data_IF_338679384102
#
_entry.id   IF_338679384102
#
_cell.length_a   1.000
_cell.length_b   1.000
_cell.length_c   1.000
_cell.angle_alpha   90.00
_cell.angle_beta   90.00
_cell.angle_gamma   90.00
#
_symmetry.space_group_name_H-M   'P 1'
#
loop_
_entity.id
_entity.type
_entity.pdbx_description
1 polymer ?
#
# COMPACT_ATOMS: atom_id res chain seq x y z
N UNK A 1 8.25 -8.12 34.82
CA UNK A 1 8.14 -7.67 33.38
C UNK A 1 8.14 -9.01 33.02
N UNK A 2 7.66 -8.86 31.61
CA UNK A 2 7.76 -10.30 30.65
C UNK A 2 7.88 -9.64 29.12
N UNK A 3 8.85 -10.28 27.95
CA UNK A 3 8.88 -10.27 26.86
C UNK A 3 7.58 -10.18 26.07
N UNK A 4 7.06 -9.40 25.02
CA UNK A 4 6.05 -9.99 24.20
C UNK A 4 6.31 -10.81 23.13
N UNK A 5 5.38 -11.71 22.73
CA UNK A 5 5.29 -11.90 21.56
C UNK A 5 5.67 -11.19 20.36
N UNK A 6 6.75 -12.45 19.57
CA UNK A 6 7.20 -11.14 18.50
C UNK A 6 6.19 -11.13 17.61
N UNK A 7 4.66 -11.61 17.57
CA UNK A 7 3.55 -11.15 16.64
C UNK A 7 2.90 -10.03 17.11
N UNK A 8 2.87 -9.98 18.74
CA UNK A 8 2.69 -8.54 19.13
C UNK A 8 3.60 -7.34 18.90
N UNK A 9 4.71 -7.22 18.92
CA UNK A 9 5.53 -6.91 18.50
C UNK A 9 5.54 -6.54 17.48
N UNK A 10 5.16 -7.12 16.28
CA UNK A 10 4.55 -6.95 14.95
C UNK A 10 3.73 -6.02 14.81
N UNK A 11 2.48 -6.40 15.37
CA UNK A 11 1.65 -5.45 15.09
C UNK A 11 1.49 -4.41 15.77
N UNK A 12 2.12 -4.04 17.16
CA UNK A 12 2.46 -2.65 17.61
C UNK A 12 3.19 -2.01 16.69
N UNK A 13 3.99 -2.24 16.47
CA UNK A 13 5.04 -1.83 15.25
C UNK A 13 4.62 -1.08 13.93
N UNK A 14 3.72 -1.92 13.38
CA UNK A 14 3.01 -1.87 12.24
C UNK A 14 2.30 -0.83 11.95
N UNK A 15 1.54 -0.88 13.49
CA UNK A 15 -0.05 -0.25 13.77
C UNK A 15 0.41 1.57 13.89
N UNK A 16 1.89 1.82 14.37
CA UNK A 16 2.60 3.36 14.81
C UNK A 16 2.94 3.38 13.00
N UNK A 17 3.31 2.63 11.96
CA UNK A 17 3.58 2.99 10.60
C UNK A 17 2.29 3.26 9.72
N UNK A 18 1.36 2.31 10.35
CA UNK A 18 -0.14 2.22 9.01
C UNK A 18 -0.97 2.93 10.23
N UNK A 19 -1.41 4.32 10.38
CA UNK A 19 -2.52 4.56 11.55
C UNK A 19 -3.58 5.03 10.67
N UNK A 20 -3.63 4.93 9.66
CA UNK A 20 -5.28 5.16 8.85
C UNK A 20 -5.16 5.03 7.52
N UNK A 21 -7.00 5.18 7.30
CA UNK A 21 -7.02 4.98 5.54
C UNK A 21 -6.17 5.60 4.77
N UNK A 22 -5.76 6.56 4.70
CA UNK A 22 -5.32 7.99 4.28
C UNK A 22 -4.01 7.87 4.14
N UNK A 23 -3.41 6.81 5.38
CA UNK A 23 -2.04 6.53 5.44
C UNK A 23 -1.88 5.05 4.30
N UNK A 24 -2.55 4.22 4.24
CA UNK A 24 -2.17 4.17 3.22
C UNK A 24 -2.07 3.68 1.98
N UNK A 25 -2.70 4.67 1.47
CA UNK A 25 -3.59 5.49 0.57
C UNK A 25 -1.72 6.33 0.11
N UNK A 26 -1.49 7.09 0.97
CA UNK A 26 -0.52 7.51 0.52
C UNK A 26 0.79 6.74 0.35
N UNK A 27 1.06 5.65 1.19
CA UNK A 27 2.20 5.15 1.40
C UNK A 27 2.29 4.21 -0.38
N UNK A 28 1.22 3.91 -0.91
CA UNK A 28 1.04 2.89 -2.01
C UNK A 28 1.29 3.90 -3.18
N UNK A 29 0.67 5.25 -3.38
CA UNK A 29 0.39 6.14 -3.94
C UNK A 29 2.08 6.61 -4.28
N UNK A 30 2.88 6.92 -3.06
CA UNK A 30 4.20 6.84 -3.18
C UNK A 30 5.10 6.32 -3.99
N UNK A 31 4.95 5.23 -3.43
CA UNK A 31 5.09 3.61 -4.19
C UNK A 31 5.37 3.87 -5.74
N UNK A 32 3.95 4.18 -6.18
CA UNK A 32 3.53 4.60 -7.49
C UNK A 32 4.07 5.47 -8.26
N UNK A 33 4.10 6.88 -7.41
CA UNK A 33 5.62 7.78 -7.65
C UNK A 33 6.89 7.50 -8.24
N UNK A 34 7.50 7.03 -6.92
CA UNK A 34 8.27 6.03 -6.96
C UNK A 34 8.92 5.09 -8.70
N UNK A 35 8.17 4.44 -8.79
CA UNK A 35 7.88 3.50 -9.92
C UNK A 35 7.76 4.61 -11.10
N UNK A 36 7.82 5.85 -11.66
CA UNK A 36 7.89 6.51 -12.42
C UNK A 36 6.58 6.28 -13.54
N UNK A 37 5.37 6.31 -12.54
CA UNK A 37 4.13 5.79 -13.13
C UNK A 37 3.58 7.25 -13.44
N UNK A 38 2.54 7.36 -14.89
CA UNK A 38 1.99 8.83 -15.21
C UNK A 38 0.48 8.55 -15.06
N UNK A 39 0.34 7.69 -14.60
CA UNK A 39 -1.20 7.15 -14.16
C UNK A 39 -1.60 6.62 -13.17
N UNK A 40 -2.34 6.80 -11.89
CA UNK A 40 -2.54 6.19 -11.03
C UNK A 40 -4.15 6.38 -10.51
N UNK A 41 -4.70 4.97 -10.46
CA UNK A 41 -6.14 4.98 -10.07
C UNK A 41 -6.44 4.79 -8.40
N UNK A 42 -6.76 4.77 -7.76
CA UNK A 42 -7.43 4.97 -6.61
C UNK A 42 -8.32 4.14 -5.89
N UNK A 43 -9.09 3.01 -5.29
CA UNK A 43 -10.71 2.62 -5.28
C UNK A 43 -10.45 2.23 -4.00
N UNK A 44 -11.37 2.96 -3.24
CA UNK A 44 -11.56 2.79 -1.63
C UNK A 44 -13.29 1.77 -2.02
N UNK A 45 -13.43 0.70 -1.30
CA UNK A 45 -14.61 -0.14 -0.99
C UNK A 45 -14.55 -0.01 0.31
N UNK A 46 -16.58 0.36 0.50
CA UNK A 46 -16.86 0.56 2.04
C UNK A 46 -15.62 1.46 2.87
N UNK A 47 -15.27 2.80 2.55
CA UNK A 47 -14.74 3.77 3.15
C UNK A 47 -12.93 3.24 2.92
N UNK A 48 -12.36 1.97 2.79
CA UNK A 48 -10.90 1.57 2.68
C UNK A 48 -11.42 0.30 3.81
N UNK A 49 -11.59 0.08 4.45
CA UNK A 49 -12.02 -0.98 5.27
C UNK A 49 -12.14 -2.26 4.69
N UNK A 50 -12.64 -2.37 3.66
CA UNK A 50 -13.27 -3.93 3.12
C UNK A 50 -12.24 -3.77 1.63
N UNK A 51 -12.13 -2.74 1.11
CA UNK A 51 -11.06 -2.50 0.09
C UNK A 51 -10.48 -1.45 -0.11
N UNK A 52 -8.74 -1.30 -0.72
CA UNK A 52 -8.23 -0.41 -1.16
C UNK A 52 -7.15 -1.04 -1.92
N UNK A 53 -7.13 -0.40 -3.20
CA UNK A 53 -6.71 -1.11 -4.40
C UNK A 53 -6.13 0.42 -5.29
N UNK A 54 -4.80 -0.07 -5.20
CA UNK A 54 -3.80 1.19 -6.05
C UNK A 54 -3.19 0.98 -7.02
N UNK A 55 -3.51 1.29 -8.57
CA UNK A 55 -2.93 0.73 -9.89
C UNK A 55 -2.34 1.70 -10.51
N UNK A 56 -0.79 1.32 -11.03
CA UNK A 56 -0.30 2.21 -11.70
C UNK A 56 0.01 1.59 -12.92
N UNK A 57 0.43 1.92 -13.42
CA UNK A 57 1.03 1.81 -14.96
C UNK A 57 2.94 2.02 -14.74
N UNK A 58 3.04 2.61 -14.06
CA UNK A 58 4.79 2.05 -13.48
C UNK A 58 5.81 1.31 -13.92
N UNK A 59 6.64 1.23 -13.42
CA UNK A 59 7.77 0.01 -13.85
C UNK A 59 7.72 -1.32 -13.82
N UNK A 60 7.02 -1.41 -12.91
CA UNK A 60 6.28 -2.64 -12.07
C UNK A 60 7.66 -3.06 -11.07
N UNK A 61 7.31 -3.88 -10.30
CA UNK A 61 8.68 -4.85 -9.51
C UNK A 61 9.28 -6.33 -10.00
N UNK A 62 10.79 -5.55 -10.24
CA UNK A 62 11.82 -6.52 -10.67
C UNK A 62 11.79 -7.97 -10.30
N UNK A 63 11.70 -9.17 -10.86
CA UNK A 63 11.82 -10.40 -10.36
C UNK A 63 12.82 -10.65 -9.11
N UNK A 64 13.79 -9.84 -9.30
CA UNK A 64 14.82 -10.16 -8.05
C UNK A 64 14.05 -9.23 -6.88
N UNK A 65 13.33 -8.80 -6.80
CA UNK A 65 13.21 -8.00 -5.35
C UNK A 65 11.82 -8.69 -4.74
N UNK A 66 10.92 -9.08 -6.07
CA UNK A 66 9.47 -9.91 -5.75
C UNK A 66 9.77 -10.88 -4.52
N UNK A 67 10.75 -11.43 -3.96
CA UNK A 67 10.72 -11.95 -2.99
C UNK A 67 10.70 -11.71 -1.50
N UNK A 68 11.43 -10.40 -1.85
CA UNK A 68 11.25 -9.34 -0.31
C UNK A 68 10.57 -8.29 -0.94
N UNK A 69 9.60 -7.85 -1.09
CA UNK A 69 8.84 -6.42 -2.00
C UNK A 69 7.61 -5.90 -0.71
N UNK A 70 7.60 -6.96 0.59
CA UNK A 70 6.58 -6.84 1.33
C UNK A 70 7.66 -7.20 2.75
N UNK A 71 8.25 -7.22 2.83
CA UNK A 71 9.23 -7.41 3.46
C UNK A 71 9.80 -6.16 4.72
N UNK A 72 9.84 -6.39 5.73
CA UNK A 72 10.27 -5.12 6.94
C UNK A 72 11.85 -4.63 6.26
N UNK A 73 11.80 -3.30 6.17
CA UNK A 73 13.59 -2.85 5.88
C UNK A 73 14.19 -3.26 4.82
N UNK A 74 13.58 -3.90 3.87
CA UNK A 74 14.23 -3.87 2.35
C UNK A 74 13.17 -2.89 1.71
N UNK A 75 14.42 -2.16 1.33
CA UNK A 75 14.15 -0.87 0.07
C UNK A 75 14.88 -0.80 -1.46
N UNK A 76 14.50 -0.63 -2.54
CA UNK A 76 15.37 -0.65 -3.33
C UNK A 76 16.19 0.98 -3.70
N UNK A 77 15.26 2.23 -3.14
CA UNK A 77 15.36 3.56 -2.64
C UNK A 77 16.61 3.95 -2.27
N UNK A 78 17.17 3.42 -1.08
CA UNK A 78 19.03 3.92 -0.32
C UNK A 78 19.82 2.39 -0.16
N UNK A 79 21.04 2.20 -0.35
CA UNK A 79 21.90 1.81 0.05
C UNK A 79 22.81 1.64 1.06
N UNK A 80 22.97 3.32 1.47
CA UNK A 80 24.34 3.59 3.04
C UNK A 80 23.38 4.63 3.61
N UNK A 81 24.12 4.68 4.87
CA UNK A 81 23.45 6.07 5.52
C UNK A 81 23.91 7.24 4.92
N UNK A 82 24.20 7.41 3.66
CA UNK A 82 24.87 8.69 3.43
C UNK A 82 23.83 9.53 2.11
N UNK A 83 23.03 8.08 1.80
CA UNK A 83 21.49 8.37 1.12
C UNK A 83 20.59 9.16 1.68
N UNK A 84 20.31 9.08 2.97
CA UNK A 84 19.66 9.89 3.96
C UNK A 84 19.95 11.46 3.59
N UNK A 85 21.50 11.84 3.12
CA UNK A 85 21.44 13.39 3.55
C UNK A 85 20.89 13.92 1.78
N UNK A 86 19.91 12.95 0.85
CA UNK A 86 19.94 13.42 -0.82
C UNK A 86 18.95 12.78 -0.91
N UNK A 87 17.82 12.50 -0.78
CA UNK A 87 16.51 11.43 -0.66
C UNK A 87 15.78 12.37 -1.60
N UNK A 88 15.77 11.15 -2.76
CA UNK A 88 15.34 11.92 -3.96
C UNK A 88 13.45 11.10 -4.21
N UNK A 89 13.27 10.29 -3.66
CA UNK A 89 12.35 9.51 -3.53
C UNK A 89 11.04 9.81 -2.51
N UNK A 90 9.99 9.43 -2.05
CA UNK A 90 9.30 9.05 -1.49
C UNK A 90 9.26 8.53 -0.32
N UNK A 91 9.62 7.09 -0.65
CA UNK A 91 9.71 5.78 0.30
C UNK A 91 11.64 5.45 0.28
N UNK A 92 11.58 5.05 1.16
CA UNK A 92 13.26 4.40 1.75
C UNK A 92 13.15 3.69 2.96
N UNK A 93 12.14 3.79 3.85
CA UNK A 93 12.17 3.35 5.07
C UNK A 93 11.97 1.52 4.89
N UNK A 94 11.38 0.88 4.31
CA UNK A 94 11.26 -0.39 3.76
C UNK A 94 10.26 -1.09 4.68
N UNK A 95 9.30 -0.37 5.16
CA UNK A 95 8.30 -0.82 6.03
C UNK A 95 6.99 -0.68 6.07
N UNK A 96 6.59 0.13 4.94
CA UNK A 96 4.87 0.46 4.66
C UNK A 96 4.38 -1.02 3.94
N UNK A 97 4.91 -1.43 3.11
CA UNK A 97 4.16 -2.98 2.26
C UNK A 97 4.04 -4.50 3.76
N UNK A 98 5.52 -3.92 4.21
CA UNK A 98 5.12 -5.16 5.12
C UNK A 98 4.37 -4.60 6.53
N UNK A 99 4.28 -3.53 7.00
CA UNK A 99 3.28 -2.89 7.52
C UNK A 99 1.39 -3.03 7.42
N UNK A 100 1.28 -2.72 6.32
CA UNK A 100 0.05 -3.09 5.56
C UNK A 100 -0.46 -4.53 5.70
N UNK A 101 0.77 -5.59 5.62
CA UNK A 101 0.48 -6.92 5.26
C UNK A 101 -0.01 -7.59 6.59
N UNK A 102 0.83 -6.82 7.70
CA UNK A 102 0.59 -7.48 9.28
C UNK A 102 -0.57 -6.95 9.69
N UNK A 103 -1.67 -6.20 8.85
CA UNK A 103 -2.71 -5.22 9.96
C UNK A 103 -3.89 -5.38 8.64
N UNK A 104 -3.76 -6.51 7.49
CA UNK A 104 -4.83 -6.82 6.25
C UNK A 104 -4.40 -8.05 5.56
N UNK A 105 -5.39 -8.25 4.77
CA UNK A 105 -4.93 -9.53 3.80
C UNK A 105 -4.11 -8.51 2.28
N UNK A 106 -3.10 -8.78 1.98
CA UNK A 106 -2.33 -8.16 0.67
C UNK A 106 -2.08 -8.78 -0.18
N UNK A 107 -2.78 -8.49 -2.01
CA UNK A 107 -2.27 -9.28 -2.73
C UNK A 107 -1.51 -8.43 -3.82
N UNK A 108 -0.76 -8.77 -4.39
CA UNK A 108 0.32 -7.17 -5.37
C UNK A 108 0.50 -7.89 -6.28
N UNK A 109 -0.50 -7.86 -7.62
CA UNK A 109 0.20 -8.21 -9.14
C UNK A 109 0.89 -6.84 -9.61
N UNK A 110 2.10 -7.33 -10.67
CA UNK A 110 3.00 -6.37 -11.34
C UNK A 110 3.32 -6.87 -12.35
N UNK A 111 3.45 -5.96 -13.42
CA UNK A 111 4.50 -6.73 -14.56
C UNK A 111 5.56 -5.68 -15.00
N UNK A 112 6.40 -6.22 -15.52
CA UNK A 112 7.67 -4.89 -15.74
C UNK A 112 7.73 -5.19 -17.29
N UNK A 113 8.62 -4.36 -17.90
CA UNK A 113 8.42 -4.40 -19.41
C UNK A 113 9.24 -5.40 -20.31
N UNK A 114 9.96 -5.87 -18.84
CA UNK A 114 10.61 -7.35 -19.90
C UNK A 114 9.98 -8.82 -19.29
N UNK A 115 8.96 -8.59 -18.57
CA UNK A 115 8.21 -10.23 -18.09
C UNK A 115 6.97 -10.10 -19.29
N UNK A 116 6.95 -11.31 -20.11
CA UNK A 116 5.85 -11.74 -20.44
C UNK A 116 4.54 -11.89 -20.19
N UNK A 117 4.66 -11.93 -19.11
CA UNK A 117 2.82 -11.57 -18.44
C UNK A 117 3.40 -11.51 -16.99
N UNK A 118 1.91 -10.68 -16.42
CA UNK A 118 1.89 -10.24 -15.05
C UNK A 118 1.72 -11.40 -14.01
N UNK A 119 2.05 -10.82 -12.82
CA UNK A 119 1.74 -12.48 -11.49
C UNK A 119 1.52 -11.66 -10.28
N UNK A 120 0.41 -12.26 -10.23
CA UNK A 120 -0.55 -11.87 -8.66
C UNK A 120 0.44 -12.88 -7.40
N UNK A 121 0.98 -11.96 -6.34
CA UNK A 121 1.46 -12.65 -5.11
C UNK A 121 0.13 -12.43 -3.84
N UNK A 122 -0.16 -13.41 -3.30
CA UNK A 122 -0.75 -13.07 -2.06
C UNK A 122 0.23 -13.26 -1.32
N UNK A 123 0.14 -12.63 0.21
CA UNK A 123 1.05 -12.56 1.05
C UNK A 123 0.13 -12.70 2.97
N UNK A 124 1.34 -13.04 3.35
CA UNK A 124 1.21 -13.71 5.00
C UNK A 124 1.27 -11.89 5.87
N UNK A 125 1.04 -12.51 7.13
CA UNK A 125 1.39 -11.25 8.21
C UNK A 125 2.73 -10.75 8.21
N UNK A 126 3.81 -11.41 8.20
CA UNK A 126 5.01 -11.12 8.29
C UNK A 126 6.16 -10.23 6.41
N UNK A 127 4.94 -10.62 5.69
CA UNK A 127 5.45 -10.58 4.19
C UNK A 127 5.83 -11.22 3.31
N UNK A 128 5.35 -12.38 3.75
CA UNK A 128 6.16 -13.88 2.77
C UNK A 128 5.43 -13.67 1.68
N UNK A 129 5.31 -14.53 0.66
CA UNK A 129 4.63 -14.55 -0.58
C UNK A 129 3.92 -16.41 -0.30
N UNK A 130 2.74 -16.49 0.05
CA UNK A 130 1.94 -17.45 0.31
C UNK A 130 1.72 -18.62 -0.89
N UNK A 131 1.69 -17.95 -1.97
CA UNK A 131 0.90 -17.90 -3.20
C UNK A 131 1.04 -17.04 -4.27
N UNK A 132 1.32 -17.49 -5.37
CA UNK A 132 1.19 -16.60 -6.90
C UNK A 132 0.59 -17.44 -8.16
N UNK A 133 0.32 -16.73 -8.76
CA UNK A 133 -0.35 -17.19 -10.19
C UNK A 133 -0.22 -16.06 -10.87
N UNK A 134 -0.02 -16.78 -12.26
CA UNK A 134 -0.06 -15.87 -13.65
C UNK A 134 -1.65 -14.70 -13.72
N UNK A 135 -1.28 -13.45 -14.32
CA UNK A 135 -2.12 -12.98 -13.99
C UNK A 135 -2.50 -11.56 -15.72
N UNK A 136 -3.17 -11.06 -16.26
CA UNK A 136 -3.23 -10.67 -17.88
C UNK A 136 -3.66 -9.21 -17.52
N UNK A 137 -2.67 -8.07 -16.61
CA UNK A 137 -2.56 -6.55 -16.37
C UNK A 137 -1.08 -6.50 -17.10
N UNK A 138 -1.38 -5.11 -17.82
CA UNK A 138 -0.23 -4.25 -18.59
C UNK A 138 0.77 -3.97 -17.35
N UNK A 139 1.97 -3.56 -18.19
CA UNK A 139 2.94 -3.11 -17.24
C UNK A 139 2.37 -2.43 -16.06
N UNK A 140 3.20 -1.64 -14.98
CA UNK A 140 2.66 -1.32 -13.92
C UNK A 140 2.31 -2.44 -12.63
N UNK A 141 2.05 -2.14 -11.23
CA UNK A 141 1.74 -2.33 -10.24
C UNK A 141 0.15 -2.12 -9.84
N UNK A 142 -0.29 -3.05 -9.41
CA UNK A 142 -1.75 -3.56 -8.80
C UNK A 142 -1.25 -4.04 -7.19
N UNK A 143 -2.05 -2.72 -6.14
CA UNK A 143 -1.94 -3.20 -4.72
C UNK A 143 -3.20 -3.16 -4.29
N UNK A 144 -3.79 -4.70 -3.90
CA UNK A 144 -4.61 -4.87 -3.13
C UNK A 144 -4.66 -5.28 -1.50
N UNK A 145 -5.36 -4.50 -1.05
CA UNK A 145 -5.41 -4.51 0.41
C UNK A 145 -7.30 -4.74 0.95
N UNK A 146 -7.22 -5.54 2.17
CA UNK A 146 -8.31 -6.21 2.10
C UNK A 146 -8.78 -6.09 3.58
N UNK A 147 -9.98 -5.40 4.24
CA UNK A 147 -10.16 -5.98 5.63
C UNK A 147 -9.12 -5.46 6.48
N UNK A 148 -8.62 -3.83 6.23
CA UNK A 148 -7.96 -2.79 7.05
C UNK A 148 -8.16 -2.82 8.37
N UNK A 149 -7.38 -3.16 9.21
CA UNK A 149 -7.89 -3.24 10.64
C UNK A 149 -8.32 -4.60 11.10
N UNK A 150 -8.64 -5.88 10.73
CA UNK A 150 -9.01 -6.65 11.24
C UNK A 150 -8.87 -7.13 12.38
N UNK A 151 -7.65 -7.13 12.32
CA UNK A 151 -6.81 -7.37 14.18
C UNK A 151 -6.74 -6.51 14.64
N UNK A 152 -7.35 -5.79 14.65
CA UNK A 152 -7.00 -4.36 15.60
C UNK A 152 -8.63 -3.46 16.01
N UNK A 153 -9.10 -4.42 16.76
CA UNK A 153 -11.11 -4.06 16.68
C UNK A 153 -10.63 -3.10 17.23
N UNK A 154 -10.03 -1.94 18.21
CA UNK A 154 -10.52 -0.69 18.84
C UNK A 154 -10.08 -0.15 17.79
N UNK A 155 -8.92 -0.14 16.74
CA UNK A 155 -8.73 1.03 16.04
C UNK A 155 -9.64 0.96 14.87
N UNK A 156 -10.16 -0.31 14.43
CA UNK A 156 -11.30 -0.43 13.54
C UNK A 156 -12.84 0.11 14.21
N UNK A 157 -12.88 0.02 15.19
CA UNK A 157 -14.29 0.50 15.88
C UNK A 157 -14.33 2.41 16.04
N UNK A 158 -12.94 2.54 16.27
CA UNK A 158 -12.77 4.35 16.10
C UNK A 158 -12.70 4.78 14.70
N UNK A 159 -12.72 4.16 13.82
CA UNK A 159 -12.45 4.54 12.25
C UNK A 159 -14.19 4.30 11.55
N UNK A 160 -15.03 3.56 12.14
CA UNK A 160 -15.89 2.97 11.74
C UNK A 160 -16.74 3.73 11.71
N UNK A 161 -16.66 5.20 12.78
CA UNK A 161 -18.33 6.17 12.92
C UNK A 161 -18.42 7.10 11.53
N UNK A 162 -19.43 7.05 11.02
CA UNK A 162 -20.10 8.28 9.90
C UNK A 162 -18.96 9.08 9.83
N UNK A 163 -18.84 9.51 10.70
CA UNK A 163 -17.77 10.89 10.91
C UNK A 163 -16.51 10.64 10.27
N UNK A 164 -15.94 9.41 11.23
CA UNK A 164 -14.24 9.54 10.77
C UNK A 164 -14.74 8.92 9.59
N UNK A 165 -15.41 7.90 8.95
CA UNK A 165 -15.11 7.45 7.19
C UNK A 165 -15.03 8.55 6.76
N UNK A 166 -16.31 9.69 7.27
CA UNK A 166 -16.20 10.87 5.66
C UNK A 166 -15.08 11.65 5.94
N UNK A 167 -14.15 12.09 7.04
CA UNK A 167 -13.13 12.69 7.44
C UNK A 167 -11.85 11.90 6.38
N UNK A 168 -12.08 10.69 6.61
CA UNK A 168 -10.96 9.58 5.82
C UNK A 168 -10.75 10.00 4.34
N UNK A 169 -11.98 10.01 3.54
CA UNK A 169 -12.20 10.47 2.29
C UNK A 169 -11.82 11.47 2.47
N UNK A 170 -12.06 12.51 3.00
CA UNK A 170 -11.78 14.13 2.31
C UNK A 170 -10.46 14.00 2.78
N UNK A 171 -9.97 13.12 3.74
CA UNK A 171 -7.86 13.44 4.19
C UNK A 171 -7.64 12.91 2.56
N UNK A 172 -8.28 11.59 1.98
CA UNK A 172 -7.36 10.89 0.69
C UNK A 172 -7.30 11.30 -0.22
N UNK A 173 -8.87 12.39 -0.64
CA UNK A 173 -9.01 13.27 -1.68
C UNK A 173 -8.26 14.57 -1.66
N UNK A 174 -8.00 15.29 -0.23
CA UNK A 174 -6.92 16.66 -0.46
C UNK A 174 -5.80 15.75 -0.66
N UNK A 175 -5.39 14.85 -0.19
CA UNK A 175 -3.88 13.86 -0.41
C UNK A 175 -3.89 13.73 -1.97
N UNK A 176 -5.09 13.70 -2.64
CA UNK A 176 -4.78 13.13 -4.32
C UNK A 176 -4.72 14.45 -5.08
N UNK A 177 -5.73 15.19 -4.55
CA UNK A 177 -5.37 17.12 -5.22
C UNK A 177 -3.91 17.19 -5.14
N UNK A 178 -3.25 17.52 -3.56
CA UNK A 178 -2.03 17.66 -3.70
C UNK A 178 -0.97 17.04 -4.50
N UNK A 179 -0.82 15.73 -4.73
CA UNK A 179 -0.29 15.51 -5.75
C UNK A 179 -0.22 15.77 -7.22
N UNK A 180 -1.91 15.73 -7.45
CA UNK A 180 -2.44 16.26 -8.81
C UNK A 180 -1.45 17.79 -9.19
N UNK A 181 -1.67 18.65 -8.13
CA UNK A 181 -1.30 19.81 -8.12
C UNK A 181 0.20 20.21 -8.33
N UNK A 182 1.12 19.20 -7.84
CA UNK A 182 2.54 19.35 -7.98
C UNK A 182 2.96 18.32 -8.95
N UNK A 183 2.20 17.34 -9.36
CA UNK A 183 3.15 16.77 -11.01
C UNK A 183 1.63 16.93 -12.03
N UNK A 184 1.35 17.87 -12.57
CA UNK A 184 0.42 18.13 -13.56
C UNK A 184 0.21 17.42 -14.38
N UNK A 185 1.39 16.64 -14.75
CA UNK A 185 1.13 15.65 -16.13
C UNK A 185 0.51 14.02 -15.33
N UNK A 186 0.73 13.87 -14.27
CA UNK A 186 0.03 12.90 -13.36
C UNK A 186 -1.64 12.71 -13.47
N UNK A 187 -2.10 11.56 -14.26
CA UNK A 187 -3.26 11.26 -14.44
C UNK A 187 -3.82 10.53 -12.61
N UNK A 188 -4.47 11.05 -11.89
CA UNK A 188 -4.90 10.76 -10.87
C UNK A 188 -6.72 10.73 -10.81
N UNK A 189 -7.07 9.21 -10.89
CA UNK A 189 -8.36 8.76 -10.82
C UNK A 189 -8.71 7.98 -9.43
N UNK A 190 -9.93 8.79 -9.09
CA UNK A 190 -10.32 8.24 -7.36
C UNK A 190 -11.67 7.74 -7.65
N UNK A 191 -11.88 6.43 -7.26
CA UNK A 191 -13.14 6.31 -7.37
C UNK A 191 -13.33 5.65 -5.74
N UNK A 192 -14.90 5.81 -5.18
CA UNK A 192 -15.61 5.39 -3.63
C UNK A 192 -16.53 4.84 -3.58
N UNK A 193 -16.73 4.01 -3.70
CA UNK A 193 -17.67 3.07 -3.39
C UNK A 193 -18.51 2.57 -2.36
N UNK A 194 -19.11 3.29 -2.08
CA UNK A 194 -20.33 3.26 -0.57
C UNK A 194 -21.25 2.28 -0.40
N UNK A 195 -20.24 0.52 -0.86
CA UNK A 195 -20.93 -0.66 -0.05
C UNK A 195 -22.12 -0.69 1.18
N UNK A 196 -23.29 0.27 0.76
CA UNK A 196 -24.40 0.26 1.48
C UNK A 196 -24.69 -1.54 1.48
N UNK A 197 -24.64 -2.40 2.09
CA UNK A 197 -25.52 -3.89 2.74
C UNK A 197 -26.75 -3.11 3.65
N UNK A 198 -27.90 -3.20 2.26
CA UNK A 198 -29.35 -3.65 2.22
C UNK A 198 -29.63 -4.77 3.48
#
# INVERSE_FOLDING_TARGET
MKQLPAETVRLLSSSQVIVSVVSVVKELVENSLDANSTSIDVKLENYGFEKIEVRDNGDGIKAVDVPVMAMKHYTSKISSSEDLESLSTYGFRGEALGSICSISQVSITTRTAADDFSTQYHFDRSGHIISQKPSHLGTGTTVTVQKLFKNLPVRKQFYSTDKKCKEEIKKTQKLLMAYGIIKPELRIMFTHNKVINL
#
